data_IF_264134340465
#
_entry.id   IF_264134340465
#
_cell.length_a   1.000
_cell.length_b   1.000
_cell.length_c   1.000
_cell.angle_alpha   90.00
_cell.angle_beta   90.00
_cell.angle_gamma   90.00
#
_symmetry.space_group_name_H-M   'P 1'
#
loop_
_entity.id
_entity.type
_entity.pdbx_description
1 polymer ?
#
# COMPACT_ATOMS: atom_id res chain seq x y z
N UNK A 1 -6.01 -62.51 17.35
CA UNK A 1 -6.09 -61.74 16.03
C UNK A 1 -5.50 -60.68 16.88
N UNK A 2 -4.86 -60.12 15.70
CA UNK A 2 -3.92 -58.84 16.28
C UNK A 2 -4.99 -57.50 15.89
N UNK A 3 -4.95 -56.44 16.68
CA UNK A 3 -5.60 -55.28 16.23
C UNK A 3 -4.36 -54.37 16.27
N UNK A 4 -3.94 -53.99 14.79
CA UNK A 4 -3.21 -52.81 14.60
C UNK A 4 -3.81 -51.48 14.74
N UNK A 5 -2.81 -50.66 15.83
CA UNK A 5 -3.67 -49.21 16.01
C UNK A 5 -3.35 -48.63 15.71
N UNK A 6 -2.91 -48.39 14.05
CA UNK A 6 -2.37 -47.02 13.84
C UNK A 6 -2.84 -45.72 14.26
N UNK A 7 -1.83 -45.22 14.75
CA UNK A 7 -1.91 -43.98 15.04
C UNK A 7 -1.32 -42.50 14.13
N UNK A 8 -1.63 -42.38 13.37
CA UNK A 8 -1.71 -40.96 12.35
C UNK A 8 -1.66 -40.10 13.40
N UNK A 9 -0.05 -39.40 13.62
CA UNK A 9 0.19 -38.68 14.34
C UNK A 9 0.18 -37.46 12.96
N UNK A 10 -0.98 -36.63 12.78
CA UNK A 10 -0.69 -35.39 11.69
C UNK A 10 -0.13 -34.33 12.53
N UNK A 11 1.15 -34.26 12.51
CA UNK A 11 2.14 -32.82 12.85
C UNK A 11 1.97 -31.98 11.91
N UNK A 12 0.36 -31.03 11.95
CA UNK A 12 0.20 -29.71 11.81
C UNK A 12 1.08 -29.03 11.81
N UNK A 13 2.26 -28.33 10.86
CA UNK A 13 3.18 -27.44 11.64
C UNK A 13 2.34 -26.29 10.80
N UNK A 14 2.31 -25.17 11.57
CA UNK A 14 2.02 -23.77 11.60
C UNK A 14 3.20 -23.24 11.13
N UNK A 15 3.18 -23.11 9.61
CA UNK A 15 3.78 -22.41 9.05
C UNK A 15 3.29 -21.02 9.85
N UNK A 16 4.09 -20.23 10.34
CA UNK A 16 4.27 -18.90 10.57
C UNK A 16 5.27 -18.62 9.06
N UNK A 17 4.36 -17.40 8.26
CA UNK A 17 5.11 -16.74 6.92
C UNK A 17 6.28 -16.17 7.76
N UNK A 18 7.41 -16.53 7.23
CA UNK A 18 8.13 -15.69 7.88
C UNK A 18 8.59 -14.55 6.74
N UNK A 19 8.93 -13.84 7.76
CA UNK A 19 8.74 -12.06 6.81
C UNK A 19 10.28 -12.60 5.95
N UNK A 20 9.55 -11.78 4.45
CA UNK A 20 10.86 -11.49 3.81
C UNK A 20 11.74 -9.88 3.91
N UNK A 21 13.20 -10.47 2.99
CA UNK A 21 13.76 -9.07 3.33
C UNK A 21 13.17 -8.07 2.70
N UNK A 22 13.23 -7.02 2.95
CA UNK A 22 12.77 -5.67 3.21
C UNK A 22 10.71 -5.82 3.03
N UNK A 23 10.59 -6.80 3.94
CA UNK A 23 9.42 -6.83 4.06
C UNK A 23 9.20 -5.97 5.89
N UNK A 24 7.88 -5.43 6.38
CA UNK A 24 7.69 -4.94 8.12
C UNK A 24 6.25 -6.23 7.80
N UNK A 25 6.04 -5.89 9.41
CA UNK A 25 4.80 -5.98 10.20
C UNK A 25 4.81 -5.08 11.51
N UNK A 26 3.32 -4.59 11.80
CA UNK A 26 3.23 -3.99 13.10
C UNK A 26 3.45 -4.90 14.04
N UNK A 27 3.85 -4.13 15.15
CA UNK A 27 3.56 -4.73 16.69
C UNK A 27 2.83 -4.44 16.85
N UNK A 28 1.09 -5.06 17.29
CA UNK A 28 0.10 -4.10 17.39
C UNK A 28 0.00 -3.53 18.62
N UNK A 29 -0.04 -3.93 19.61
CA UNK A 29 0.44 -3.74 20.81
C UNK A 29 1.67 -2.46 21.45
N UNK A 30 2.22 -2.08 20.28
CA UNK A 30 3.10 -0.81 20.43
C UNK A 30 2.21 0.69 20.16
N UNK A 31 1.22 0.47 19.74
CA UNK A 31 0.47 1.94 19.42
C UNK A 31 0.26 2.62 20.57
N UNK A 32 0.73 3.89 20.49
CA UNK A 32 0.70 4.57 21.30
C UNK A 32 0.27 6.16 20.71
N UNK A 33 -0.65 6.72 21.26
CA UNK A 33 -1.38 7.98 20.67
C UNK A 33 -0.40 9.37 21.10
N UNK A 34 -0.27 10.17 20.50
CA UNK A 34 0.46 11.24 20.56
C UNK A 34 -0.68 12.50 20.60
N UNK A 35 -0.94 12.68 19.97
CA UNK A 35 -2.76 13.19 20.45
C UNK A 35 -4.17 12.59 19.91
N UNK A 36 -5.60 12.52 20.81
CA UNK A 36 -6.16 12.50 20.66
C UNK A 36 -7.49 13.38 20.57
N UNK A 37 -8.07 13.36 19.30
CA UNK A 37 -9.18 14.55 18.81
C UNK A 37 -10.31 14.60 19.91
N UNK A 38 -10.41 15.87 20.77
CA UNK A 38 -11.15 15.90 21.63
C UNK A 38 -12.35 16.41 21.08
N UNK A 39 -13.00 16.33 19.77
CA UNK A 39 -14.08 17.30 18.77
C UNK A 39 -14.95 15.49 18.54
N UNK A 40 -16.24 16.01 18.97
CA UNK A 40 -17.01 15.20 18.41
C UNK A 40 -17.63 14.64 16.93
N UNK A 41 -17.12 15.58 16.55
CA UNK A 41 -17.71 16.25 14.66
C UNK A 41 -16.73 15.11 13.68
N UNK A 42 -17.08 15.07 12.34
CA UNK A 42 -16.03 14.13 11.33
C UNK A 42 -15.74 15.24 10.85
N UNK A 43 -14.18 16.19 9.75
CA UNK A 43 -13.40 14.99 9.92
C UNK A 43 -12.47 15.25 11.10
N UNK A 44 -11.73 13.75 11.90
CA UNK A 44 -10.92 13.88 12.58
C UNK A 44 -9.51 13.45 12.54
N UNK A 45 -8.63 13.82 12.91
CA UNK A 45 -7.11 13.21 12.71
C UNK A 45 -6.22 13.22 14.15
N UNK A 46 -6.11 11.66 13.75
CA UNK A 46 -5.46 10.97 14.76
C UNK A 46 -3.99 11.09 14.85
N UNK A 47 -2.94 11.49 15.32
CA UNK A 47 -2.01 11.00 15.29
C UNK A 47 -1.50 9.77 16.59
N UNK A 48 -0.85 8.74 16.13
CA UNK A 48 -0.22 7.64 16.92
C UNK A 48 1.40 6.74 16.65
N UNK A 49 2.20 6.69 17.43
CA UNK A 49 3.55 6.47 16.78
C UNK A 49 2.72 4.72 16.80
N UNK A 50 3.49 3.74 16.06
CA UNK A 50 3.57 2.58 16.20
C UNK A 50 4.70 1.81 15.79
N UNK A 51 5.28 0.86 16.59
CA UNK A 51 6.77 0.08 16.33
C UNK A 51 6.42 -0.93 15.14
N UNK A 52 7.37 -1.24 14.39
CA UNK A 52 7.48 -2.14 13.73
C UNK A 52 8.66 -2.95 13.47
N UNK A 53 8.30 -4.43 13.25
CA UNK A 53 9.63 -5.53 13.17
C UNK A 53 9.81 -5.90 11.35
N UNK A 54 11.26 -5.11 11.02
CA UNK A 54 11.29 -4.93 9.59
C UNK A 54 12.95 -6.10 9.17
N UNK A 55 12.85 -6.51 8.29
CA UNK A 55 14.01 -7.43 7.81
C UNK A 55 14.75 -6.80 6.81
N UNK A 56 16.16 -7.14 7.05
CA UNK A 56 17.09 -6.88 6.07
C UNK A 56 18.43 -7.92 6.02
N UNK A 57 18.05 -8.73 5.15
CA UNK A 57 18.86 -10.06 4.63
C UNK A 57 18.28 -11.07 6.33
N UNK A 58 18.63 -11.59 6.83
CA UNK A 58 18.57 -12.07 8.21
C UNK A 58 18.93 -11.50 9.67
N UNK A 59 19.04 -9.98 9.37
CA UNK A 59 18.57 -9.25 10.90
C UNK A 59 17.59 -8.59 10.89
N UNK A 60 17.10 -8.72 11.74
CA UNK A 60 15.79 -7.96 12.60
C UNK A 60 15.99 -6.21 12.99
N UNK A 61 15.24 -5.44 12.52
CA UNK A 61 15.41 -3.99 13.13
C UNK A 61 13.57 -4.02 13.39
N UNK A 62 13.68 -3.15 14.88
CA UNK A 62 12.83 -2.65 15.24
C UNK A 62 12.69 -1.31 14.99
N UNK A 63 11.86 -0.75 14.50
CA UNK A 63 11.57 0.83 14.01
C UNK A 63 9.98 1.41 14.83
N UNK A 64 10.56 2.43 15.03
CA UNK A 64 9.05 3.34 15.66
C UNK A 64 8.96 4.49 14.41
N UNK A 65 7.63 4.33 14.10
CA UNK A 65 7.34 5.38 13.11
C UNK A 65 5.67 5.88 13.66
N UNK A 66 5.79 7.38 13.10
CA UNK A 66 4.47 8.11 12.72
C UNK A 66 3.70 8.18 12.04
N UNK A 67 2.15 7.58 12.43
CA UNK A 67 1.46 7.63 11.72
C UNK A 67 0.44 9.11 12.13
N UNK A 68 -0.53 9.46 11.02
CA UNK A 68 -1.22 10.82 11.11
C UNK A 68 -2.49 9.93 9.99
N UNK A 69 -3.44 9.85 10.38
CA UNK A 69 -4.75 9.21 9.95
C UNK A 69 -6.05 10.35 9.85
N UNK A 70 -6.76 10.63 8.63
CA UNK A 70 -7.46 11.66 8.82
C UNK A 70 -8.92 10.25 8.66
N UNK A 71 -9.84 10.45 9.75
CA UNK A 71 -10.92 9.79 9.45
C UNK A 71 -12.56 10.56 9.30
N UNK A 72 -13.31 10.19 8.37
CA UNK A 72 -14.77 10.72 8.26
C UNK A 72 -15.88 10.24 8.91
N UNK A 73 -15.53 9.24 9.50
CA UNK A 73 -16.81 8.46 9.82
C UNK A 73 -16.33 7.53 11.07
N UNK A 74 -17.38 7.49 11.87
CA UNK A 74 -17.40 6.28 13.25
C UNK A 74 -16.84 4.66 12.07
N UNK A 75 -17.12 4.64 11.22
CA UNK A 75 -16.64 2.93 10.73
C UNK A 75 -14.82 2.94 10.55
N UNK A 76 -14.62 4.36 9.73
CA UNK A 76 -13.37 4.51 9.65
C UNK A 76 -12.54 4.66 10.85
N UNK A 77 -13.17 5.45 11.49
CA UNK A 77 -11.90 5.64 12.97
C UNK A 77 -11.87 3.76 13.55
N UNK A 78 -12.83 3.03 13.73
CA UNK A 78 -12.28 1.82 14.22
C UNK A 78 -12.15 1.03 13.19
N UNK A 79 -11.65 1.27 12.04
CA UNK A 79 -10.89 0.60 10.57
C UNK A 79 -9.57 0.74 10.69
N UNK A 80 -9.52 2.53 10.58
CA UNK A 80 -8.12 3.23 9.99
C UNK A 80 -6.98 3.49 10.81
N UNK A 81 -8.15 3.98 12.40
CA UNK A 81 -7.17 4.05 13.38
C UNK A 81 -5.85 2.72 14.08
N UNK A 82 -5.38 2.41 13.26
CA UNK A 82 -4.79 1.22 13.67
C UNK A 82 -3.08 1.12 13.23
N UNK A 83 -2.55 0.31 13.04
CA UNK A 83 -0.65 0.69 12.57
C UNK A 83 -0.92 0.13 11.04
N UNK A 84 -0.10 0.49 10.34
CA UNK A 84 0.05 -0.11 9.20
C UNK A 84 -0.09 -1.73 9.16
N UNK A 85 -0.53 -2.40 8.38
CA UNK A 85 -0.48 -3.79 7.74
C UNK A 85 -1.65 -4.46 8.81
N UNK A 86 -1.68 -3.90 9.93
CA UNK A 86 -3.14 -4.40 11.17
C UNK A 86 -4.47 -4.51 10.10
N UNK A 87 -5.47 -5.65 10.43
CA UNK A 87 -6.17 -6.08 10.15
C UNK A 87 -7.23 -5.83 10.92
N UNK A 88 -8.87 -5.24 10.89
CA UNK A 88 -9.66 -5.84 12.02
C UNK A 88 -10.24 -6.62 11.22
N UNK A 89 -11.81 -6.87 12.02
CA UNK A 89 -12.91 -8.04 11.50
C UNK A 89 -14.37 -7.29 11.95
N UNK A 90 -15.03 -7.31 11.15
CA UNK A 90 -16.41 -6.84 12.09
C UNK A 90 -17.00 -8.03 12.92
N UNK A 91 -16.97 -7.71 14.60
CA UNK A 91 -17.93 -8.51 14.85
C UNK A 91 -18.97 -8.15 15.31
N UNK A 92 -20.15 -8.52 16.35
CA UNK A 92 -21.50 -8.40 16.89
C UNK A 92 -21.00 -6.95 17.72
N UNK A 93 -20.22 -6.86 18.43
CA UNK A 93 -20.07 -5.57 19.11
C UNK A 93 -19.30 -4.74 18.73
N UNK A 94 -18.40 -4.59 17.39
CA UNK A 94 -18.06 -3.43 16.89
C UNK A 94 -16.89 -4.50 15.52
N UNK A 95 -15.35 -3.76 16.55
CA UNK A 95 -14.18 -4.30 15.60
C UNK A 95 -13.21 -5.04 16.37
N UNK A 96 -12.60 -5.78 15.90
CA UNK A 96 -11.64 -6.69 16.83
C UNK A 96 -10.66 -6.63 15.94
N UNK A 97 -9.48 -6.68 16.19
CA UNK A 97 -7.74 -7.87 15.94
C UNK A 97 -8.65 -8.82 14.79
N UNK A 98 -7.89 -9.09 13.82
CA UNK A 98 -7.63 -10.34 12.90
C UNK A 98 -6.34 -10.81 12.81
N UNK A 99 -5.87 -10.15 12.15
CA UNK A 99 -4.16 -10.11 12.22
C UNK A 99 -3.41 -9.09 11.52
N UNK A 100 -2.16 -9.39 11.76
CA UNK A 100 -0.96 -8.57 11.15
C UNK A 100 -0.52 -8.86 9.38
N UNK A 101 -1.08 -8.32 8.60
CA UNK A 101 -0.41 -9.06 7.19
C UNK A 101 1.32 -7.81 7.10
N UNK A 102 1.98 -8.66 6.48
CA UNK A 102 3.44 -7.95 6.65
C UNK A 102 3.31 -7.46 5.00
N UNK A 103 3.85 -6.21 4.98
CA UNK A 103 4.00 -5.82 3.44
C UNK A 103 5.27 -4.78 3.63
N UNK A 104 5.74 -4.75 1.84
CA UNK A 104 6.55 -4.09 1.51
C UNK A 104 7.29 -2.69 2.33
N UNK A 105 8.72 -2.49 2.81
CA UNK A 105 8.55 -1.27 3.61
C UNK A 105 8.16 0.11 2.89
N UNK A 106 8.21 0.31 1.61
CA UNK A 106 7.91 1.55 0.92
C UNK A 106 6.08 1.16 0.72
N UNK A 107 5.85 0.69 1.29
CA UNK A 107 4.25 0.59 0.95
C UNK A 107 3.60 1.08 1.74
N UNK A 108 4.04 1.40 3.18
CA UNK A 108 3.25 2.28 4.40
C UNK A 108 3.52 3.57 4.40
N UNK A 109 4.13 4.35 3.82
CA UNK A 109 4.73 5.79 3.43
C UNK A 109 4.45 6.24 4.63
N UNK A 110 5.39 5.59 5.25
CA UNK A 110 5.75 6.42 6.67
C UNK A 110 7.39 6.71 6.70
N UNK A 111 7.56 7.96 6.94
CA UNK A 111 8.95 8.54 6.65
C UNK A 111 9.83 7.88 7.31
N UNK A 112 9.78 7.14 8.41
CA UNK A 112 11.06 6.44 9.23
C UNK A 112 11.32 5.06 8.67
N UNK A 113 10.19 4.48 8.26
CA UNK A 113 10.50 3.11 7.61
C UNK A 113 10.96 3.71 6.12
N UNK A 114 10.65 4.57 5.34
CA UNK A 114 11.36 4.65 4.15
C UNK A 114 12.38 5.30 4.15
N UNK A 115 12.68 6.26 4.92
CA UNK A 115 14.20 6.65 5.37
C UNK A 115 15.47 5.42 5.70
N UNK A 116 15.04 4.61 6.56
CA UNK A 116 15.53 3.12 7.13
C UNK A 116 16.21 2.50 5.60
N UNK A 117 14.87 1.66 4.83
CA UNK A 117 15.07 1.10 3.44
C UNK A 117 15.85 2.09 2.60
N UNK A 118 15.94 2.98 2.46
CA UNK A 118 16.48 3.84 1.52
C UNK A 118 17.98 3.75 1.60
N UNK A 119 18.35 3.65 3.34
CA UNK A 119 19.55 3.97 4.06
C UNK A 119 20.37 2.54 3.48
N UNK A 120 19.26 1.84 3.35
CA UNK A 120 19.84 -0.09 3.09
C UNK A 120 20.45 0.09 1.94
N UNK A 121 20.16 0.72 0.92
CA UNK A 121 19.74 1.10 -0.35
C UNK A 121 18.76 -0.05 -1.10
N UNK A 122 17.51 -0.61 -0.71
CA UNK A 122 16.22 -1.54 -0.66
C UNK A 122 15.86 -0.83 -2.45
N UNK A 123 15.66 -1.52 -3.01
CA UNK A 123 15.20 -1.01 -4.73
C UNK A 123 13.51 -0.83 -4.35
N UNK A 124 13.01 -0.19 -5.33
CA UNK A 124 11.38 -0.14 -5.24
C UNK A 124 10.96 -1.22 -6.41
N UNK A 125 11.67 -1.66 -7.14
CA UNK A 125 11.83 -3.22 -7.54
C UNK A 125 12.20 -4.42 -6.87
N UNK A 126 12.31 -4.06 -5.96
CA UNK A 126 12.65 -5.28 -5.29
C UNK A 126 11.68 -6.62 -5.16
N UNK A 127 11.71 -7.80 -4.98
CA UNK A 127 11.00 -9.32 -4.99
C UNK A 127 9.78 -8.76 -3.97
N UNK A 128 9.67 -8.25 -2.94
CA UNK A 128 9.12 -8.23 -1.91
C UNK A 128 7.93 -7.02 -2.83
N UNK A 129 8.14 -6.18 -3.56
CA UNK A 129 7.16 -5.45 -4.17
C UNK A 129 6.61 -6.02 -5.08
N UNK A 130 6.42 -7.09 -5.62
CA UNK A 130 5.82 -7.62 -6.56
C UNK A 130 4.65 -7.62 -6.76
N UNK A 131 3.97 -8.21 -5.69
CA UNK A 131 1.96 -8.11 -5.31
C UNK A 131 2.16 -6.74 -5.34
N UNK A 132 2.56 -5.24 -5.19
CA UNK A 132 2.28 -4.00 -5.62
C UNK A 132 2.22 -3.87 -6.67
N UNK A 133 3.31 -4.02 -7.75
CA UNK A 133 3.75 -4.17 -9.09
C UNK A 133 2.18 -4.59 -9.92
N UNK A 134 2.15 -5.85 -9.68
CA UNK A 134 0.67 -6.78 -10.20
C UNK A 134 -0.52 -6.06 -9.80
N UNK A 135 -0.72 -5.58 -8.59
CA UNK A 135 -1.63 -4.47 -8.56
C UNK A 135 -1.52 -3.41 -9.34
N UNK A 136 -0.76 -2.42 -9.46
CA UNK A 136 -0.79 -1.23 -10.33
C UNK A 136 -0.93 -1.53 -11.98
N UNK A 137 -0.53 -2.80 -12.15
CA UNK A 137 -0.93 -3.34 -13.39
C UNK A 137 -2.35 -4.04 -13.85
N UNK A 138 -2.65 -4.40 -13.21
CA UNK A 138 -4.64 -4.89 -12.64
C UNK A 138 -4.86 -3.80 -12.35
N UNK A 139 -4.89 -2.18 -11.20
CA UNK A 139 -5.35 -1.61 -11.48
C UNK A 139 -5.50 -0.56 -13.02
N UNK A 140 -4.28 -0.53 -13.59
CA UNK A 140 -4.11 0.66 -15.20
C UNK A 140 -5.33 -0.32 -15.91
N UNK A 141 -5.29 -2.08 -16.02
CA UNK A 141 -5.74 -2.57 -16.85
C UNK A 141 -7.48 -2.55 -16.52
N UNK A 142 -7.89 -2.17 -15.82
CA UNK A 142 -9.34 -2.02 -15.16
C UNK A 142 -9.90 -0.70 -15.59
N UNK A 143 -9.25 0.40 -15.46
CA UNK A 143 -9.56 1.86 -15.71
C UNK A 143 -9.10 2.08 -17.36
N UNK A 144 -8.46 1.64 -18.17
CA UNK A 144 -8.01 1.99 -19.20
C UNK A 144 -9.45 2.02 -20.22
N UNK A 145 -10.16 1.25 -20.49
CA UNK A 145 -11.75 0.82 -21.14
C UNK A 145 -12.30 2.28 -21.12
N UNK A 146 -12.70 2.46 -19.43
CA UNK A 146 -13.17 3.83 -19.20
C UNK A 146 -12.66 4.84 -19.47
N UNK A 147 -11.11 5.24 -19.79
CA UNK A 147 -10.54 6.30 -20.24
C UNK A 147 -10.23 6.22 -21.84
N UNK A 148 -10.30 5.15 -22.53
CA UNK A 148 -10.51 5.22 -24.23
C UNK A 148 -12.23 5.55 -24.33
N UNK A 149 -13.40 4.61 -23.58
CA UNK A 149 -14.63 5.63 -24.09
C UNK A 149 -14.79 6.39 -23.79
N UNK A 150 -14.02 7.62 -22.30
CA UNK A 150 -14.74 9.18 -22.65
C UNK A 150 -13.72 9.86 -23.45
N UNK A 151 -12.56 9.21 -23.62
CA UNK A 151 -11.55 9.92 -24.95
C UNK A 151 -12.36 9.92 -26.51
N UNK A 152 -13.34 8.92 -26.46
CA UNK A 152 -13.57 9.09 -27.78
C UNK A 152 -15.54 9.54 -27.69
N UNK A 153 -15.53 11.02 -26.30
CA UNK A 153 -17.37 11.10 -26.66
C UNK A 153 -17.18 12.76 -27.34
N UNK A 154 -15.95 12.99 -28.40
CA UNK A 154 -15.81 14.15 -28.80
C UNK A 154 -16.66 15.69 -28.04
N UNK A 155 -16.44 15.78 -26.78
CA UNK A 155 -16.62 16.44 -25.86
C UNK A 155 -14.92 17.01 -25.70
N UNK A 156 -15.28 18.60 -24.99
CA UNK A 156 -13.81 19.04 -24.75
C UNK A 156 -13.13 18.49 -23.97
N UNK A 157 -13.80 17.54 -22.58
CA UNK A 157 -12.50 16.98 -21.91
C UNK A 157 -12.48 16.00 -22.30
N UNK A 158 -12.64 15.19 -23.80
CA UNK A 158 -12.15 14.11 -24.59
C UNK A 158 -10.86 13.57 -24.54
N UNK A 159 -10.48 14.96 -25.00
CA UNK A 159 -8.88 14.77 -25.57
C UNK A 159 -7.88 14.79 -23.75
N UNK A 160 -8.05 14.97 -22.73
CA UNK A 160 -7.85 14.97 -21.38
C UNK A 160 -7.23 13.05 -21.74
N UNK A 161 -8.97 12.44 -21.21
CA UNK A 161 -9.14 11.35 -21.60
C UNK A 161 -8.30 10.24 -22.63
N UNK A 162 -8.87 11.02 -23.47
CA UNK A 162 -7.52 10.08 -24.98
C UNK A 162 -5.99 10.47 -24.55
N UNK A 163 -5.51 11.08 -24.23
CA UNK A 163 -4.33 11.24 -23.96
C UNK A 163 -3.47 10.40 -22.51
N UNK A 164 -4.67 10.39 -21.73
CA UNK A 164 -4.43 9.53 -20.33
C UNK A 164 -4.14 7.69 -20.92
N UNK A 165 -5.57 7.72 -21.75
CA UNK A 165 -5.33 6.48 -22.25
C UNK A 165 -4.43 5.65 -23.26
N UNK A 166 -3.76 7.09 -23.49
CA UNK A 166 -2.09 6.24 -24.69
C UNK A 166 -1.42 6.31 -23.51
N UNK A 167 -1.04 7.18 -22.31
CA UNK A 167 -0.14 7.18 -21.19
C UNK A 167 -0.05 5.21 -20.65
N UNK A 168 -1.35 5.16 -19.99
CA UNK A 168 -1.86 3.97 -19.61
C UNK A 168 -1.50 3.11 -20.71
N UNK A 169 -1.66 2.78 -22.03
CA UNK A 169 -1.56 1.43 -22.72
C UNK A 169 0.55 1.48 -22.84
N UNK A 170 0.85 2.89 -23.12
CA UNK A 170 2.18 2.47 -22.96
C UNK A 170 2.97 1.56 -21.99
N UNK A 171 2.41 2.29 -20.39
CA UNK A 171 2.67 1.41 -18.99
C UNK A 171 2.48 0.32 -18.98
N UNK A 172 1.53 -0.33 -19.92
CA UNK A 172 0.79 -1.05 -19.68
C UNK A 172 1.83 -2.57 -20.63
N UNK A 173 2.23 -1.81 -21.79
CA UNK A 173 3.33 -2.99 -22.95
C UNK A 173 4.85 -2.89 -22.05
N UNK A 174 5.13 -1.95 -21.49
CA UNK A 174 6.18 -2.36 -20.83
C UNK A 174 6.18 -2.65 -18.94
N UNK A 175 5.33 -2.76 -18.57
CA UNK A 175 5.16 -2.92 -16.90
C UNK A 175 5.03 -4.89 -17.23
N UNK A 176 5.45 -5.68 -16.10
CA UNK A 176 6.40 -5.31 -15.11
C UNK A 176 7.90 -5.12 -15.98
N UNK A 177 8.25 -5.26 -17.38
CA UNK A 177 9.55 -5.85 -18.01
C UNK A 177 10.52 -4.33 -17.92
N UNK A 178 9.81 -3.37 -18.02
CA UNK A 178 10.58 -2.52 -17.84
C UNK A 178 10.16 -1.31 -17.02
N UNK A 179 10.75 -0.63 -16.20
CA UNK A 179 9.84 0.34 -15.66
C UNK A 179 10.17 1.99 -14.95
N UNK A 180 11.27 2.22 -16.49
CA UNK A 180 11.69 3.52 -16.63
C UNK A 180 10.16 4.62 -17.12
N UNK A 181 9.89 4.46 -18.38
CA UNK A 181 8.31 5.37 -18.26
C UNK A 181 7.96 5.61 -16.94
N UNK A 182 7.19 4.72 -16.24
CA UNK A 182 7.15 4.89 -14.67
C UNK A 182 7.63 5.48 -13.85
N UNK A 183 9.29 5.28 -13.58
CA UNK A 183 9.99 6.39 -13.16
C UNK A 183 9.67 7.72 -13.26
N UNK A 184 9.61 7.87 -14.80
CA UNK A 184 9.92 9.34 -15.32
C UNK A 184 8.63 9.91 -14.55
N UNK A 185 7.17 9.26 -14.70
CA UNK A 185 5.77 9.89 -14.48
C UNK A 185 6.41 10.38 -12.90
N UNK A 186 6.33 9.31 -12.09
CA UNK A 186 6.16 9.13 -10.83
C UNK A 186 7.08 10.39 -10.40
N UNK A 187 8.44 10.41 -10.61
CA UNK A 187 8.86 11.59 -10.35
C UNK A 187 8.22 12.74 -10.19
N UNK A 188 7.48 12.78 -10.94
CA UNK A 188 6.84 14.32 -11.16
C UNK A 188 5.31 14.85 -10.53
N UNK A 189 5.27 13.71 -9.77
CA UNK A 189 4.51 13.44 -8.40
C UNK A 189 4.28 14.46 -7.57
N UNK A 190 5.62 14.49 -6.74
CA UNK A 190 5.83 15.39 -5.87
C UNK A 190 6.67 17.07 -6.15
N UNK A 191 6.46 16.73 -7.89
CA UNK A 191 7.16 18.04 -8.24
C UNK A 191 5.88 19.29 -8.26
N UNK A 192 4.97 18.55 -8.82
CA UNK A 192 3.62 19.26 -9.62
C UNK A 192 2.56 19.65 -9.16
N UNK A 193 2.11 21.12 -9.16
CA UNK A 193 0.63 20.18 -8.72
C UNK A 193 -0.41 19.77 -9.83
N UNK A 194 -1.10 18.16 -9.24
CA UNK A 194 -1.74 17.48 -9.94
C UNK A 194 -3.43 17.94 -10.51
N UNK A 195 -3.70 18.93 -9.23
CA UNK A 195 -5.28 18.84 -9.75
C UNK A 195 -5.61 19.70 -11.04
N UNK A 196 -5.35 20.24 -11.92
CA UNK A 196 -5.71 20.45 -13.22
C UNK A 196 -6.12 19.04 -13.67
N UNK A 197 -7.11 19.32 -14.71
CA UNK A 197 -8.00 18.18 -15.71
C UNK A 197 -7.34 18.43 -16.90
N UNK A 198 -5.63 17.56 -16.96
CA UNK A 198 -5.39 17.30 -18.10
C UNK A 198 -4.70 15.79 -17.99
N UNK A 199 -4.64 15.00 -19.70
CA UNK A 199 -4.33 13.92 -19.37
C UNK A 199 -3.66 13.10 -18.59
N UNK A 200 -2.01 14.17 -18.66
CA UNK A 200 -0.72 13.24 -17.73
C UNK A 200 -1.31 14.21 -15.93
N UNK A 201 -2.59 15.06 -15.71
CA UNK A 201 -2.62 14.85 -14.67
C UNK A 201 -3.42 13.31 -13.78
N UNK A 202 -4.40 13.36 -15.35
CA UNK A 202 -5.36 12.06 -14.57
C UNK A 202 -4.81 11.08 -14.44
N UNK A 203 -3.65 10.76 -15.23
CA UNK A 203 -2.34 9.32 -15.11
C UNK A 203 -1.65 9.56 -13.91
N UNK A 204 -1.22 10.62 -13.34
CA UNK A 204 -0.47 10.41 -11.83
C UNK A 204 -1.46 10.74 -10.57
N UNK A 205 -2.63 11.08 -10.63
CA UNK A 205 -2.96 10.94 -9.85
C UNK A 205 -4.07 9.67 -9.49
N UNK A 206 -3.84 8.35 -10.37
CA UNK A 206 -4.18 7.04 -10.73
C UNK A 206 -2.55 6.80 -10.12
N UNK A 207 -1.46 6.60 -10.62
CA UNK A 207 -0.39 6.36 -10.23
C UNK A 207 0.11 6.65 -8.61
N UNK A 208 -0.17 8.14 -8.15
CA UNK A 208 -0.29 8.42 -6.68
C UNK A 208 -0.91 7.54 -5.88
N UNK A 209 -1.97 7.24 -6.45
CA UNK A 209 -2.80 5.92 -5.19
C UNK A 209 -2.15 4.46 -5.82
N UNK A 210 -1.85 4.43 -6.95
CA UNK A 210 -1.69 2.68 -6.85
C UNK A 210 -0.37 2.57 -7.41
N UNK A 211 0.55 3.68 -7.12
CA UNK A 211 1.73 3.55 -7.11
C UNK A 211 2.46 3.88 -6.10
N UNK A 212 2.32 4.12 -4.99
CA UNK A 212 2.61 5.03 -3.89
C UNK A 212 3.52 4.68 -3.22
N UNK A 213 3.89 3.29 -3.06
CA UNK A 213 5.24 3.05 -2.56
C UNK A 213 6.49 3.21 -4.01
N UNK A 214 6.52 3.40 -4.32
CA UNK A 214 7.57 3.76 -5.54
C UNK A 214 7.42 5.02 -5.29
N UNK A 215 6.51 5.98 -5.32
CA UNK A 215 6.88 7.47 -4.82
C UNK A 215 7.53 7.88 -3.74
N UNK A 216 6.79 7.07 -2.52
CA UNK A 216 8.14 7.11 -1.09
C UNK A 216 9.48 6.07 -0.88
N UNK A 217 9.42 5.47 -2.09
CA UNK A 217 11.36 5.17 -2.42
C UNK A 217 12.18 6.43 -3.28
N UNK A 218 11.61 7.15 -3.64
CA UNK A 218 12.13 8.59 -4.35
C UNK A 218 12.52 9.39 -2.78
#
# INVERSE_FOLDING_TARGET
>A
MIKFVLAFIVSMGITHAELLEAQCEAIPSSKRYIDFPSQTNYPKMYKFTCDFRCIEGSKQYELSALHEVEVHSLTAEARDVVCYGVKVKRVSWGYDFDRVEPFFVYAAGLESLSDWAKSLGVSPDHSSSASLMNKLVKDLEVILPSYQMAGSTGADSSRAFAQAAQMIEKLLKELPASTEYLDELVSLIPKRDISSHNGLNLVLRTLQSSAAWRVNAL
#
